data_IF_665021604486
#
_entry.id   IF_665021604486
#
_cell.length_a   1.000
_cell.length_b   1.000
_cell.length_c   1.000
_cell.angle_alpha   90.00
_cell.angle_beta   90.00
_cell.angle_gamma   90.00
#
_symmetry.space_group_name_H-M   'P 1'
#
loop_
_entity.id
_entity.type
_entity.pdbx_description
1 polymer ?
#
# COMPACT_ATOMS: atom_id res chain seq x y z
N UNK A 1 16.91 -12.26 24.19
CA UNK A 1 15.93 -11.27 23.74
C UNK A 1 16.41 -9.70 23.71
N UNK A 2 15.69 -9.30 22.48
CA UNK A 2 16.84 -7.90 21.91
C UNK A 2 15.27 -6.31 22.87
N UNK A 3 16.12 -6.25 23.37
CA UNK A 3 15.07 -4.85 24.56
C UNK A 3 14.45 -3.81 23.36
N UNK A 4 15.14 -3.64 22.47
CA UNK A 4 14.48 -2.65 21.22
C UNK A 4 13.48 -2.92 20.48
N UNK A 5 13.63 -5.15 20.47
CA UNK A 5 12.04 -5.05 19.90
C UNK A 5 10.98 -4.55 20.51
N UNK A 6 11.45 -5.30 21.76
CA UNK A 6 9.93 -5.21 23.29
C UNK A 6 9.70 -3.57 23.34
N UNK A 7 10.48 -2.62 23.19
CA UNK A 7 10.31 -0.82 23.20
C UNK A 7 9.47 -0.93 22.17
N UNK A 8 9.71 -1.42 20.99
CA UNK A 8 8.79 -1.17 19.25
C UNK A 8 7.25 -1.63 19.24
N UNK A 9 7.64 -2.66 20.11
CA UNK A 9 5.88 -3.48 20.53
C UNK A 9 5.57 -3.03 21.33
N UNK A 10 5.51 -2.43 22.38
CA UNK A 10 5.23 -1.77 23.53
C UNK A 10 4.64 -0.14 22.76
N UNK A 11 5.51 0.47 22.05
CA UNK A 11 5.09 1.69 21.37
C UNK A 11 3.95 1.51 20.25
N UNK A 12 4.06 0.37 19.44
CA UNK A 12 2.76 0.03 18.85
C UNK A 12 1.71 -0.27 19.11
N UNK A 13 1.72 -1.07 20.92
CA UNK A 13 0.53 -1.69 21.56
C UNK A 13 -0.01 0.41 21.52
N UNK A 14 0.51 1.03 21.97
CA UNK A 14 0.11 1.70 22.66
C UNK A 14 -0.53 2.84 21.92
N UNK A 15 -0.13 2.52 20.96
CA UNK A 15 -0.38 3.45 19.49
C UNK A 15 -1.87 2.74 18.80
N UNK A 16 -2.36 1.09 19.25
CA UNK A 16 -3.39 0.77 18.71
C UNK A 16 -4.21 1.14 19.64
N UNK A 17 -3.97 1.12 20.95
CA UNK A 17 -4.83 0.85 21.98
C UNK A 17 -5.24 3.03 22.46
N UNK A 18 -4.74 3.48 22.06
CA UNK A 18 -4.97 5.16 21.75
C UNK A 18 -6.11 5.35 20.08
N UNK A 19 -6.15 4.67 19.40
CA UNK A 19 -6.83 4.61 18.01
C UNK A 19 -5.49 5.96 17.15
N UNK A 20 -4.47 5.72 17.88
CA UNK A 20 -3.42 6.73 16.94
C UNK A 20 -3.23 5.68 16.08
N UNK A 21 -2.92 4.57 15.54
CA UNK A 21 -2.51 3.70 14.64
C UNK A 21 -3.99 4.02 13.59
N UNK A 22 -5.00 4.09 13.61
CA UNK A 22 -5.97 4.27 12.79
C UNK A 22 -6.15 5.65 11.95
N UNK A 23 -5.92 6.78 13.10
CA UNK A 23 -5.67 8.34 12.49
C UNK A 23 -4.77 8.30 11.70
N UNK A 24 -3.35 7.62 11.72
CA UNK A 24 -2.44 7.95 10.78
C UNK A 24 -2.38 7.30 9.77
N UNK A 25 -2.77 6.04 9.49
CA UNK A 25 -3.24 5.87 8.37
C UNK A 25 -4.23 6.21 7.57
N UNK A 26 -5.46 6.76 8.20
CA UNK A 26 -6.20 7.67 7.63
C UNK A 26 -5.88 8.45 6.90
N UNK A 27 -4.97 9.38 7.97
CA UNK A 27 -4.22 10.85 7.02
C UNK A 27 -2.97 9.92 6.27
N UNK A 28 -2.41 9.31 6.34
CA UNK A 28 -1.28 8.91 5.48
C UNK A 28 -2.98 8.48 3.85
N UNK A 29 -3.36 7.69 4.08
CA UNK A 29 -4.60 7.41 2.97
C UNK A 29 -4.58 8.81 1.94
N UNK A 30 -5.45 9.71 3.17
CA UNK A 30 -5.53 10.89 2.28
C UNK A 30 -4.35 11.63 1.73
N UNK A 31 -3.27 11.77 2.45
CA UNK A 31 -2.20 12.04 1.89
C UNK A 31 -1.98 11.40 0.63
N UNK A 32 -2.04 10.45 0.04
CA UNK A 32 -1.34 9.15 -0.60
C UNK A 32 -2.50 9.82 -2.24
N UNK A 33 -3.51 9.77 -1.41
CA UNK A 33 -4.99 10.65 -2.52
C UNK A 33 -4.56 12.05 -3.31
N UNK A 34 -4.35 13.01 -2.25
CA UNK A 34 -3.93 14.19 -2.73
C UNK A 34 -2.59 13.83 -3.46
N UNK A 35 -1.72 13.57 -2.92
CA UNK A 35 -0.40 13.55 -3.91
C UNK A 35 -0.57 12.95 -5.59
N UNK A 36 -1.69 12.78 -5.97
CA UNK A 36 -1.72 11.26 -6.71
C UNK A 36 -1.38 10.17 -6.90
N UNK A 37 -0.69 9.20 -5.69
CA UNK A 37 -0.37 8.26 -5.90
C UNK A 37 -1.33 6.90 -6.29
N UNK A 38 -2.42 7.32 -5.64
CA UNK A 38 -3.58 6.51 -5.56
C UNK A 38 -4.07 6.05 -7.57
N UNK A 39 -3.95 7.32 -8.78
CA UNK A 39 -4.01 7.21 -9.80
C UNK A 39 -2.35 6.92 -10.71
N UNK A 40 -1.53 7.40 -10.05
CA UNK A 40 -0.20 6.84 -10.39
C UNK A 40 -0.10 5.32 -10.74
N UNK A 41 -0.50 4.76 -9.32
CA UNK A 41 -0.59 3.29 -9.23
C UNK A 41 -1.53 2.76 -10.66
N UNK A 42 -2.70 3.04 -10.37
CA UNK A 42 -4.01 3.08 -11.42
C UNK A 42 -3.44 3.03 -13.32
N UNK A 43 -2.25 4.10 -13.03
CA UNK A 43 -1.61 4.23 -14.71
C UNK A 43 -0.76 2.98 -14.89
N UNK A 44 0.26 2.82 -14.00
CA UNK A 44 0.79 1.91 -14.01
C UNK A 44 0.24 0.32 -14.14
N UNK A 45 -0.99 0.27 -13.54
CA UNK A 45 -1.49 -0.85 -13.05
C UNK A 45 -1.84 -1.41 -15.19
N UNK A 46 -2.48 -0.56 -15.46
CA UNK A 46 -3.18 -0.42 -17.25
C UNK A 46 -2.14 -0.50 -17.63
N UNK A 47 -0.68 0.13 -17.67
CA UNK A 47 0.49 -0.48 -18.37
C UNK A 47 0.63 -1.99 -18.80
N UNK A 48 1.13 -2.52 -17.11
CA UNK A 48 1.06 -3.77 -16.90
C UNK A 48 -0.01 -4.71 -17.87
N UNK A 49 -1.22 -4.46 -17.69
CA UNK A 49 -2.25 -5.17 -18.13
C UNK A 49 -1.87 -4.60 -19.85
N UNK A 50 -1.55 -4.04 -20.56
CA UNK A 50 -1.78 -3.79 -21.73
C UNK A 50 0.16 -4.49 -22.36
N UNK A 51 0.87 -4.41 -21.84
CA UNK A 51 2.18 -5.14 -22.11
C UNK A 51 2.13 -6.70 -21.68
N UNK A 52 0.99 -7.27 -20.64
CA UNK A 52 1.68 -8.86 -20.59
C UNK A 52 0.63 -9.38 -20.64
N UNK A 53 -0.84 -8.38 -21.37
CA UNK A 53 -2.08 -9.16 -22.13
C UNK A 53 -3.42 -9.26 -20.95
N UNK A 54 -4.48 -8.66 -21.07
CA UNK A 54 -5.67 -9.44 -19.60
C UNK A 54 -5.15 -10.88 -19.08
N UNK A 55 -5.49 -11.85 -20.19
CA UNK A 55 -6.01 -13.03 -20.24
C UNK A 55 -4.38 -13.50 -19.72
N UNK A 56 -3.35 -13.33 -19.73
CA UNK A 56 -2.38 -13.83 -18.75
C UNK A 56 -1.57 -12.98 -17.72
N UNK A 57 -2.68 -12.19 -17.18
CA UNK A 57 -2.05 -11.45 -15.98
C UNK A 57 -2.95 -11.58 -14.78
N UNK A 58 -2.61 -12.42 -13.62
CA UNK A 58 -3.49 -12.34 -12.45
C UNK A 58 -3.49 -11.05 -11.76
N UNK A 59 -4.86 -11.17 -10.56
CA UNK A 59 -4.77 -10.45 -9.68
C UNK A 59 -3.24 -9.87 -8.67
N UNK A 60 -2.89 -11.41 -8.34
CA UNK A 60 -1.71 -11.39 -7.44
C UNK A 60 -0.44 -10.88 -8.05
N UNK A 61 -0.08 -11.17 -9.96
CA UNK A 61 0.82 -10.51 -10.28
C UNK A 61 1.24 -9.26 -10.11
N UNK A 62 -0.15 -8.37 -10.71
CA UNK A 62 -0.52 -7.15 -10.86
C UNK A 62 0.19 -6.70 -9.39
N UNK A 63 -0.22 -7.16 -7.97
CA UNK A 63 -0.04 -6.82 -6.89
C UNK A 63 1.18 -7.02 -6.57
N UNK A 64 2.31 -8.53 -6.86
CA UNK A 64 3.26 -8.56 -6.92
C UNK A 64 4.56 -6.96 -7.53
N UNK A 65 3.51 -6.74 -8.71
CA UNK A 65 4.11 -5.60 -9.63
C UNK A 65 4.14 -4.32 -9.48
N UNK A 66 3.13 -3.85 -8.33
CA UNK A 66 2.77 -2.49 -8.21
C UNK A 66 2.99 -2.55 -6.88
N UNK A 67 3.51 -3.22 -5.98
CA UNK A 67 4.13 -3.32 -4.82
C UNK A 67 5.12 -2.62 -4.57
N UNK A 68 6.46 -2.89 -5.20
CA UNK A 68 7.50 -2.68 -5.15
C UNK A 68 7.71 -0.93 -5.74
N UNK A 69 6.37 -0.61 -6.59
CA UNK A 69 6.81 0.47 -7.26
C UNK A 69 5.96 1.72 -6.33
N UNK A 70 4.90 0.96 -5.40
CA UNK A 70 4.03 2.32 -4.88
C UNK A 70 4.79 2.17 -3.41
N UNK A 71 5.94 1.31 -2.52
CA UNK A 71 6.71 1.28 -1.43
C UNK A 71 7.81 2.01 -2.30
N UNK A 72 8.72 2.25 -3.11
CA UNK A 72 9.31 3.37 -3.60
C UNK A 72 9.27 4.71 -3.81
N UNK A 73 7.71 5.22 -4.19
CA UNK A 73 7.21 6.38 -4.07
C UNK A 73 6.90 7.47 -2.93
N UNK A 74 7.53 6.48 -1.93
CA UNK A 74 6.16 6.90 -0.59
C UNK A 74 7.31 7.27 0.66
N UNK A 75 7.25 8.52 1.19
CA UNK A 75 7.93 8.59 2.43
C UNK A 75 8.50 7.81 3.45
N UNK A 76 6.88 6.49 3.81
CA UNK A 76 6.56 6.17 4.37
C UNK A 76 7.00 4.66 4.57
N UNK A 77 7.85 4.55 3.95
CA UNK A 77 8.72 3.13 3.74
C UNK A 77 8.01 1.66 4.55
N UNK A 78 8.16 1.92 5.52
CA UNK A 78 8.09 0.89 6.65
C UNK A 78 6.98 0.57 7.86
N UNK A 79 6.23 1.36 7.53
CA UNK A 79 4.65 1.26 8.35
C UNK A 79 3.57 0.29 8.19
N UNK A 80 3.81 0.69 6.67
CA UNK A 80 2.57 0.15 5.97
C UNK A 80 2.25 -1.20 4.43
N UNK A 81 3.35 -1.70 5.00
CA UNK A 81 3.57 -2.81 3.45
C UNK A 81 1.89 -3.61 3.42
N UNK A 82 1.01 -3.56 3.83
CA UNK A 82 -0.22 -4.06 4.30
C UNK A 82 -1.21 -2.96 3.96
N UNK A 83 -1.32 -1.79 4.12
CA UNK A 83 -1.81 -0.64 2.84
C UNK A 83 -1.81 -0.65 2.10
N UNK A 84 -0.47 -0.87 1.58
CA UNK A 84 0.01 -0.35 -0.14
C UNK A 84 -0.67 -1.68 -0.67
N UNK A 85 -0.17 -2.68 0.07
CA UNK A 85 -1.10 -4.41 -0.56
C UNK A 85 -2.84 -4.17 -0.64
N UNK A 86 -3.51 -3.80 0.09
CA UNK A 86 -5.17 -3.36 -0.08
C UNK A 86 -5.26 -2.23 -0.47
N UNK A 87 -4.36 -0.91 -0.70
CA UNK A 87 -5.04 -0.35 -1.63
C UNK A 87 -4.59 -0.71 -3.70
N UNK A 88 -3.62 -1.52 -3.59
CA UNK A 88 -3.45 -2.52 -4.84
C UNK A 88 -4.76 -3.25 -5.66
N UNK A 89 -4.86 -4.20 -4.12
CA UNK A 89 -6.13 -4.92 -4.67
C UNK A 89 -7.31 -3.92 -4.64
N UNK A 90 -7.74 -2.91 -4.05
CA UNK A 90 -8.69 -2.12 -3.69
C UNK A 90 -9.14 -1.13 -5.16
N UNK A 91 -7.23 -0.68 -6.20
CA UNK A 91 -7.06 -0.39 -6.93
C UNK A 91 -7.86 -1.06 -8.31
N UNK A 92 -7.09 -2.56 -8.29
CA UNK A 92 -7.47 -3.37 -9.13
C UNK A 92 -8.81 -3.89 -9.53
N UNK A 93 -9.66 -3.84 -7.92
CA UNK A 93 -10.99 -4.00 -7.61
C UNK A 93 -11.96 -2.79 -8.58
N UNK A 94 -11.35 -1.36 -8.54
CA UNK A 94 -11.81 -0.75 -9.28
C UNK A 94 -11.41 -0.07 -10.29
N UNK A 95 -10.24 -0.88 -11.19
CA UNK A 95 -10.32 -0.78 -12.88
C UNK A 95 -11.34 -1.39 -13.48
N UNK A 96 -11.81 -0.75 -14.46
CA UNK A 96 -12.94 -1.24 -15.33
C UNK A 96 -11.95 -2.46 -16.27
N UNK A 97 -11.86 -3.55 -15.75
CA UNK A 97 -11.28 -4.29 -17.01
C UNK A 97 -12.07 -4.05 -18.20
#
# INVERSE_FOLDING_TARGET
MNKDAQMRAAINQKLIETGERERLKELLRAKLIECGWKDQLKAHCKEVIKEKGLEHVTVDDLVAEITPKGRGRTPLQNYLGTSVSSLGRAIIAYLPL
#
